data_IF_631264646834
#
_entry.id   IF_631264646834
#
_cell.length_a   1.000
_cell.length_b   1.000
_cell.length_c   1.000
_cell.angle_alpha   90.00
_cell.angle_beta   90.00
_cell.angle_gamma   90.00
#
_symmetry.space_group_name_H-M   'P 1'
#
loop_
_entity.id
_entity.type
_entity.pdbx_description
1 polymer ?
#
# COMPACT_ATOMS: atom_id res chain seq x y z
N UNK A 1 -9.83 13.16 23.55
CA UNK A 1 -9.21 12.17 23.14
C UNK A 1 -9.61 11.31 22.66
N UNK A 2 -7.93 10.77 21.58
CA UNK A 2 -8.78 8.97 21.22
C UNK A 2 -7.77 8.07 21.43
N UNK A 3 -7.76 6.98 22.10
CA UNK A 3 -6.90 5.60 22.11
C UNK A 3 -6.64 5.02 20.85
N UNK A 4 -5.73 4.92 20.41
CA UNK A 4 -5.51 4.20 19.27
C UNK A 4 -5.23 2.84 19.32
N UNK A 5 -5.71 2.22 20.43
CA UNK A 5 -4.93 0.83 20.52
C UNK A 5 -6.96 0.51 21.10
N UNK A 6 -7.59 0.69 22.38
CA UNK A 6 -8.97 0.41 22.56
C UNK A 6 -9.87 0.95 21.46
N UNK A 7 -9.63 2.29 20.77
CA UNK A 7 -10.65 2.85 19.99
C UNK A 7 -11.30 3.06 20.82
N UNK A 8 -11.74 3.32 22.19
CA UNK A 8 -12.66 4.68 22.85
C UNK A 8 -11.40 5.75 22.62
N UNK A 9 -12.74 6.71 23.39
CA UNK A 9 -12.50 8.17 23.32
C UNK A 9 -12.53 7.82 24.96
N UNK A 10 -11.32 8.62 25.90
CA UNK A 10 -10.55 9.12 26.92
C UNK A 10 -10.97 10.43 27.05
N UNK A 11 -10.93 10.65 28.37
CA UNK A 11 -10.93 12.14 28.88
C UNK A 11 -10.03 12.63 29.62
N UNK A 12 -9.26 12.01 29.80
CA UNK A 12 -8.03 11.96 30.33
C UNK A 12 -7.12 12.71 29.01
N UNK A 13 -6.16 13.09 29.43
CA UNK A 13 -5.55 14.16 28.31
C UNK A 13 -3.83 13.79 28.10
N UNK A 14 -3.33 12.30 28.62
CA UNK A 14 -2.07 12.01 28.02
C UNK A 14 -2.11 10.18 27.99
N UNK A 15 -3.16 9.60 29.30
CA UNK A 15 -2.75 8.18 28.70
C UNK A 15 -4.45 7.72 29.10
N UNK A 16 -4.65 6.37 28.20
CA UNK A 16 -5.69 5.66 27.83
C UNK A 16 -5.37 5.00 29.51
N UNK A 17 -6.53 4.57 30.36
CA UNK A 17 -7.52 4.17 31.69
C UNK A 17 -7.48 2.74 31.59
N UNK A 18 -7.47 2.78 30.34
CA UNK A 18 -7.60 0.87 29.87
C UNK A 18 -6.43 0.19 29.65
N UNK A 19 -5.55 1.18 28.77
CA UNK A 19 -4.70 0.31 28.28
C UNK A 19 -3.09 0.91 28.50
N UNK A 20 -3.33 2.20 29.16
CA UNK A 20 -1.91 2.75 29.24
C UNK A 20 -1.66 3.42 28.50
N UNK A 21 -1.74 3.20 27.16
CA UNK A 21 -1.17 3.80 25.44
C UNK A 21 -1.27 5.26 25.59
N UNK A 22 -0.45 5.91 24.80
CA UNK A 22 -0.40 7.57 24.95
C UNK A 22 -2.09 7.85 24.15
N UNK A 23 -2.35 8.72 24.21
CA UNK A 23 -3.75 9.40 23.50
C UNK A 23 -3.03 10.03 22.25
N UNK A 24 -4.22 10.29 21.07
CA UNK A 24 -3.73 10.96 19.79
C UNK A 24 -4.97 11.81 19.62
N UNK A 25 -4.39 13.52 19.47
CA UNK A 25 -5.46 13.79 18.92
C UNK A 25 -6.60 13.49 17.68
N UNK A 26 -7.31 13.48 17.39
CA UNK A 26 -8.24 13.26 16.28
C UNK A 26 -7.51 13.80 15.08
N UNK A 27 -6.76 15.23 15.38
CA UNK A 27 -6.42 16.07 14.17
C UNK A 27 -5.05 15.28 13.38
N UNK A 28 -4.18 14.98 14.31
CA UNK A 28 -2.97 14.23 14.31
C UNK A 28 -3.39 12.51 13.39
N UNK A 29 -4.61 12.41 13.73
CA UNK A 29 -4.93 10.96 13.12
C UNK A 29 -5.72 11.33 11.50
N UNK A 30 -6.08 12.23 11.56
CA UNK A 30 -6.87 12.97 9.97
C UNK A 30 -5.89 13.51 9.18
N UNK A 31 -4.87 13.58 9.91
CA UNK A 31 -3.49 14.45 9.10
C UNK A 31 -2.52 13.62 8.27
N UNK A 32 -2.51 12.33 9.43
CA UNK A 32 -2.00 11.00 9.00
C UNK A 32 -2.72 10.44 7.99
N UNK A 33 -3.90 10.04 8.02
CA UNK A 33 -4.75 9.94 6.63
C UNK A 33 -4.70 10.48 5.53
N UNK A 34 -4.40 11.89 5.51
CA UNK A 34 -4.07 12.39 4.41
C UNK A 34 -2.78 12.24 3.61
N UNK A 35 -2.07 11.99 4.64
CA UNK A 35 -0.68 11.84 4.07
C UNK A 35 -0.57 10.31 3.34
N UNK A 36 -1.26 9.04 3.94
CA UNK A 36 -1.27 7.97 3.37
C UNK A 36 -2.18 8.01 2.23
N UNK A 37 -3.11 8.57 1.68
CA UNK A 37 -3.96 9.11 1.03
C UNK A 37 -2.94 10.08 -0.27
N UNK A 38 -2.30 10.41 -0.07
CA UNK A 38 -1.56 11.42 -1.11
C UNK A 38 -0.33 10.67 -1.72
N UNK A 39 0.08 9.27 -0.57
CA UNK A 39 1.06 8.96 -0.60
C UNK A 39 0.89 7.25 -2.03
N UNK A 40 -0.32 6.88 -1.69
CA UNK A 40 -1.26 6.00 -2.14
C UNK A 40 -1.58 6.98 -3.43
N UNK A 41 -1.87 7.85 -4.21
CA UNK A 41 -2.23 8.48 -5.28
C UNK A 41 -0.88 8.40 -5.92
N UNK A 42 0.09 9.31 -5.40
CA UNK A 42 0.81 9.03 -6.06
C UNK A 42 1.53 8.50 -6.63
N UNK A 43 1.73 6.80 -5.64
CA UNK A 43 2.13 5.88 -5.97
C UNK A 43 1.19 5.03 -7.33
N UNK A 44 0.29 5.35 -7.35
CA UNK A 44 -0.97 4.86 -8.82
C UNK A 44 -0.61 5.73 -9.94
N UNK A 45 -0.18 6.85 -10.05
CA UNK A 45 -0.15 7.67 -11.04
C UNK A 45 1.45 7.03 -11.09
N UNK A 46 2.51 7.39 -10.37
CA UNK A 46 3.83 7.05 -11.13
C UNK A 46 4.12 5.35 -11.35
N UNK A 47 3.41 4.73 -10.79
CA UNK A 47 3.18 3.06 -11.47
C UNK A 47 2.64 2.66 -12.72
N UNK A 48 1.73 3.28 -13.24
CA UNK A 48 0.80 3.71 -14.12
C UNK A 48 1.77 4.21 -14.84
N UNK A 49 2.30 5.36 -15.20
CA UNK A 49 3.13 5.96 -15.73
C UNK A 49 4.66 5.55 -16.20
N UNK A 50 5.35 4.57 -15.27
CA UNK A 50 6.10 3.76 -15.53
C UNK A 50 5.78 2.42 -16.45
N UNK A 51 4.52 2.10 -16.45
CA UNK A 51 4.27 0.80 -16.67
C UNK A 51 4.02 1.16 -18.37
N UNK A 52 3.44 2.34 -18.74
CA UNK A 52 2.78 2.72 -19.90
C UNK A 52 4.19 3.02 -20.65
N UNK A 53 5.50 3.72 -19.76
CA UNK A 53 6.90 4.03 -20.21
C UNK A 53 7.65 2.62 -21.11
N UNK A 54 7.11 1.47 -20.22
CA UNK A 54 7.68 0.40 -20.22
C UNK A 54 7.19 -0.26 -21.13
N UNK A 55 6.01 -0.38 -21.38
CA UNK A 55 5.14 -1.18 -22.24
C UNK A 55 5.49 -0.40 -23.88
N UNK A 56 5.66 0.86 -23.96
CA UNK A 56 5.80 1.42 -25.06
C UNK A 56 7.27 1.78 -25.84
N UNK A 57 8.54 0.83 -24.39
CA UNK A 57 9.42 0.53 -25.05
C UNK A 57 9.69 -0.92 -25.43
N UNK A 58 9.03 -1.67 -24.98
CA UNK A 58 9.09 -2.97 -25.39
C UNK A 58 8.28 -3.42 -26.52
N UNK A 59 6.95 -2.46 -26.81
CA UNK A 59 6.31 -2.62 -28.14
C UNK A 59 7.24 -2.66 -29.61
N UNK A 60 8.60 -2.20 -29.72
CA UNK A 60 9.15 -2.51 -30.63
C UNK A 60 10.10 -3.92 -30.65
N UNK A 61 10.15 -4.23 -29.38
CA UNK A 61 10.94 -5.81 -29.65
C UNK A 61 10.24 -6.94 -29.67
N UNK A 62 10.49 -7.95 -30.78
CA UNK A 62 9.21 -9.44 -30.97
C UNK A 62 10.71 -10.27 -30.75
N UNK A 63 10.84 -10.52 -29.20
CA UNK A 63 11.89 -11.51 -29.06
C UNK A 63 10.84 -12.31 -28.74
N UNK A 64 10.75 -13.35 -29.00
CA UNK A 64 10.04 -14.67 -28.70
C UNK A 64 10.59 -15.53 -27.16
N UNK A 65 11.92 -14.87 -26.78
CA UNK A 65 12.34 -15.26 -25.25
C UNK A 65 11.63 -14.56 -24.44
N UNK A 66 10.89 -13.11 -24.69
CA UNK A 66 10.63 -11.87 -23.38
C UNK A 66 9.36 -12.04 -22.91
N UNK A 67 8.54 -12.73 -23.91
CA UNK A 67 6.85 -13.27 -23.29
C UNK A 67 6.73 -13.54 -21.73
N UNK A 68 7.66 -14.96 -21.14
CA UNK A 68 7.34 -14.80 -19.89
C UNK A 68 7.90 -14.01 -18.89
N UNK A 69 8.74 -13.52 -19.08
CA UNK A 69 9.42 -11.97 -18.89
C UNK A 69 8.23 -10.61 -18.36
N UNK A 70 7.90 -10.50 -19.49
CA UNK A 70 6.73 -9.71 -19.55
C UNK A 70 5.56 -9.57 -18.68
N UNK A 71 4.95 -11.10 -18.85
CA UNK A 71 4.03 -11.52 -17.92
C UNK A 71 4.08 -11.93 -16.29
N UNK A 72 5.03 -12.06 -15.71
CA UNK A 72 6.10 -11.97 -14.71
C UNK A 72 5.68 -10.29 -14.08
N UNK A 73 6.16 -9.15 -14.93
CA UNK A 73 6.24 -8.12 -14.60
C UNK A 73 4.80 -7.64 -14.59
N UNK A 74 3.86 -7.78 -15.67
CA UNK A 74 2.79 -7.40 -15.73
C UNK A 74 1.99 -8.01 -14.15
N UNK A 75 1.97 -8.90 -13.58
CA UNK A 75 1.60 -9.44 -12.36
C UNK A 75 2.28 -8.69 -11.06
N UNK A 76 3.82 -8.09 -11.24
CA UNK A 76 4.05 -7.67 -9.76
C UNK A 76 3.64 -6.12 -10.54
N UNK A 77 3.59 -5.08 -11.28
CA UNK A 77 2.68 -4.22 -11.91
C UNK A 77 1.02 -3.94 -11.38
N UNK A 78 0.56 -5.22 -11.62
CA UNK A 78 -1.21 -5.41 -10.82
C UNK A 78 -1.13 -5.53 -9.35
N UNK A 79 -0.29 -5.91 -8.72
CA UNK A 79 0.19 -5.94 -7.31
C UNK A 79 0.39 -4.90 -6.73
N UNK A 80 1.37 -4.17 -7.85
CA UNK A 80 1.88 -2.67 -7.37
C UNK A 80 0.45 -1.73 -7.06
N UNK A 81 0.00 -1.60 -7.85
CA UNK A 81 -1.41 -1.14 -8.43
C UNK A 81 -2.83 -1.20 -7.06
N UNK A 82 -2.21 -2.73 -6.79
CA UNK A 82 -3.54 -3.40 -5.84
C UNK A 82 -3.18 -2.52 -4.53
N UNK A 83 -1.98 -2.62 -4.40
CA UNK A 83 -1.35 -1.84 -2.50
C UNK A 83 -1.54 -0.64 -3.22
N UNK A 84 -1.57 0.23 -4.02
CA UNK A 84 -1.84 1.78 -4.16
C UNK A 84 -3.10 2.39 -3.85
N UNK A 85 -4.13 1.35 -4.67
CA UNK A 85 -5.90 1.13 -4.22
C UNK A 85 -5.93 1.33 -2.89
N UNK A 86 -5.22 -0.07 -2.13
CA UNK A 86 -5.56 -0.17 -0.99
C UNK A 86 -5.41 0.88 -0.03
N UNK A 87 -3.85 1.26 -0.03
CA UNK A 87 -3.41 2.70 0.27
C UNK A 87 -4.29 3.76 0.52
N UNK A 88 -4.92 4.27 -0.65
CA UNK A 88 -6.07 5.19 -1.47
C UNK A 88 -7.12 4.84 -0.15
N UNK A 89 -7.98 3.78 -0.24
CA UNK A 89 -9.10 3.25 0.50
C UNK A 89 -8.44 4.04 2.15
N UNK A 90 -7.68 3.17 2.69
CA UNK A 90 -7.27 3.00 3.91
C UNK A 90 -7.02 4.81 4.31
N UNK A 91 -6.09 4.99 3.19
CA UNK A 91 -6.40 6.75 4.24
C UNK A 91 -7.33 7.47 3.64
N UNK A 92 -8.14 7.55 3.25
CA UNK A 92 -9.20 8.11 2.57
C UNK A 92 -10.30 7.66 3.92
N UNK A 93 -10.44 6.62 4.49
CA UNK A 93 -11.28 5.90 5.58
C UNK A 93 -10.48 6.31 6.77
N UNK A 94 -8.95 6.94 6.99
CA UNK A 94 -8.71 7.16 8.18
C UNK A 94 -8.89 9.05 7.91
N UNK A 95 -9.04 9.85 7.40
CA UNK A 95 -8.33 10.88 6.87
C UNK A 95 -10.47 11.40 7.30
N UNK A 96 -11.23 10.08 7.08
CA UNK A 96 -12.99 10.76 7.21
C UNK A 96 -12.91 10.18 9.25
N UNK A 97 -12.82 8.84 9.40
CA UNK A 97 -12.95 8.46 10.12
C UNK A 97 -12.21 9.00 11.73
N UNK A 98 -11.07 9.14 11.54
CA UNK A 98 -9.80 9.62 12.35
C UNK A 98 -9.21 7.88 13.06
N UNK A 99 -9.69 6.69 11.79
CA UNK A 99 -9.80 5.41 12.87
C UNK A 99 -9.23 4.75 11.88
N UNK A 100 -7.84 3.61 12.88
CA UNK A 100 -7.15 3.11 11.62
C UNK A 100 -7.96 1.48 11.73
N UNK A 101 -8.10 1.06 10.71
CA UNK A 101 -9.15 -0.04 10.42
C UNK A 101 -7.97 -1.33 10.20
N UNK A 102 -7.59 -1.98 11.28
CA UNK A 102 -6.66 -2.84 11.59
C UNK A 102 -7.10 -4.08 10.38
N UNK A 103 -8.21 -4.34 9.30
CA UNK A 103 -8.34 -5.30 8.63
C UNK A 103 -8.26 -4.83 7.28
N UNK A 104 -8.11 -3.76 7.17
CA UNK A 104 -7.24 -2.84 5.76
C UNK A 104 -5.52 -2.86 5.91
N UNK A 105 -5.06 -2.34 6.99
CA UNK A 105 -3.78 -2.83 7.52
C UNK A 105 -3.01 -3.86 7.08
N UNK A 106 -3.65 -5.08 7.59
CA UNK A 106 -3.03 -6.47 7.38
C UNK A 106 -3.59 -6.96 5.89
N UNK A 107 -4.70 -6.56 5.31
CA UNK A 107 -4.82 -6.29 3.77
C UNK A 107 -3.72 -5.72 3.11
N UNK A 108 -3.34 -5.20 3.31
CA UNK A 108 -2.14 -3.80 2.86
C UNK A 108 -0.81 -4.69 2.90
N UNK A 109 -0.53 -5.65 3.76
CA UNK A 109 0.80 -6.51 4.16
C UNK A 109 0.66 -7.66 3.54
N UNK A 110 -0.43 -8.03 3.40
CA UNK A 110 -0.87 -9.61 2.73
C UNK A 110 -0.27 -9.53 1.39
N UNK A 111 -1.03 -8.27 0.82
CA UNK A 111 -0.57 -8.20 -0.53
C UNK A 111 0.92 -7.81 -0.92
N UNK A 112 1.79 -6.59 0.09
CA UNK A 112 2.92 -6.82 -0.07
C UNK A 112 3.11 -8.02 0.03
N UNK A 113 3.28 -8.79 0.64
CA UNK A 113 4.10 -10.20 1.13
C UNK A 113 4.33 -10.92 -0.30
N UNK A 114 2.69 -10.95 -0.86
CA UNK A 114 2.63 -11.46 -2.46
C UNK A 114 3.34 -11.15 -3.42
N UNK A 115 3.47 -9.70 -3.46
CA UNK A 115 3.73 -8.51 -4.54
C UNK A 115 5.48 -8.96 -4.30
N UNK A 116 5.65 -9.34 -3.02
CA UNK A 116 7.74 -9.48 -2.95
C UNK A 116 7.73 -10.92 -2.79
N UNK A 117 6.95 -11.95 -2.83
CA UNK A 117 7.37 -13.19 -3.15
C UNK A 117 7.30 -13.51 -4.89
N UNK A 118 6.48 -13.04 -5.25
CA UNK A 118 6.29 -12.79 -6.96
C UNK A 118 7.24 -12.47 -7.35
N UNK A 119 8.09 -11.42 -6.95
CA UNK A 119 8.94 -10.39 -7.42
C UNK A 119 10.43 -11.10 -7.01
N UNK A 120 10.26 -12.35 -5.70
CA UNK A 120 11.77 -13.35 -5.72
C UNK A 120 11.32 -14.54 -6.64
N UNK A 121 10.32 -15.25 -7.06
CA UNK A 121 10.36 -16.07 -7.99
C UNK A 121 10.63 -15.84 -9.48
N UNK A 122 10.34 -14.34 -9.88
CA UNK A 122 10.33 -14.19 -11.08
C UNK A 122 11.98 -13.82 -11.14
N UNK A 123 12.83 -12.69 -9.83
CA UNK A 123 14.50 -12.69 -10.41
C UNK A 123 15.22 -14.45 -9.82
N UNK A 124 14.63 -15.22 -9.16
CA UNK A 124 15.00 -16.80 -9.10
C UNK A 124 15.17 -17.72 -10.49
N UNK A 125 14.11 -17.09 -11.26
CA UNK A 125 13.97 -17.60 -12.76
C UNK A 125 15.10 -17.11 -13.64
N UNK A 126 15.29 -15.86 -13.68
CA UNK A 126 16.44 -15.23 -14.54
C UNK A 126 17.90 -15.94 -14.07
N UNK A 127 17.97 -15.94 -12.88
CA UNK A 127 19.50 -15.99 -12.57
C UNK A 127 19.04 -17.54 -12.66
N UNK A 128 18.51 -18.33 -12.99
CA UNK A 128 18.70 -19.71 -13.45
C UNK A 128 18.53 -20.07 -15.26
N UNK A 129 18.26 -19.10 -15.66
CA UNK A 129 18.22 -19.39 -17.29
C UNK A 129 19.41 -18.78 -17.93
#
# INVERSE_FOLDING_TARGET
MFCPRCNKPSADTEKCTTCGTRLKTLESAKRRGWVVFGAGIFLLVFVSAVWIWVDRLMAGQTADGLSGFIGRLNVVFVLILLCGALAVVSGWFQAHSGRTNRAIAFGILIVFAIALFVAYTALKAVNAA
#
